data_IF_256643464134
#
_entry.id   IF_256643464134
#
_cell.length_a   1.000
_cell.length_b   1.000
_cell.length_c   1.000
_cell.angle_alpha   90.00
_cell.angle_beta   90.00
_cell.angle_gamma   90.00
#
_symmetry.space_group_name_H-M   'P 1'
#
loop_
_entity.id
_entity.type
_entity.pdbx_description
1 polymer ?
#
# COMPACT_ATOMS: atom_id res chain seq x y z
N UNK A 1 6.56 -10.31 -18.80
CA UNK A 1 6.80 -9.03 -17.65
C UNK A 1 5.65 -8.57 -16.90
N UNK A 2 5.68 -8.77 -15.57
CA UNK A 2 3.95 -8.98 -15.00
C UNK A 2 4.78 -7.93 -13.41
N UNK A 3 3.95 -7.34 -12.96
CA UNK A 3 3.86 -6.52 -12.00
C UNK A 3 3.25 -7.22 -10.75
N UNK A 4 3.58 -7.08 -9.50
CA UNK A 4 3.14 -8.00 -8.37
C UNK A 4 2.35 -6.65 -7.51
N UNK A 5 1.20 -7.58 -7.05
CA UNK A 5 0.54 -6.94 -5.70
C UNK A 5 0.36 -7.45 -4.50
N UNK A 6 0.53 -6.81 -3.59
CA UNK A 6 0.08 -7.49 -1.71
C UNK A 6 -1.11 -8.41 -1.63
N UNK A 7 -0.65 -10.13 -1.66
CA UNK A 7 -1.84 -10.90 -1.63
C UNK A 7 -2.18 -10.92 -0.06
N UNK A 8 -0.82 -10.64 0.79
CA UNK A 8 -0.90 -10.83 2.33
C UNK A 8 -0.13 -10.61 3.20
N UNK A 9 -0.58 -10.07 4.27
CA UNK A 9 0.36 -9.37 5.42
C UNK A 9 0.88 -10.48 6.61
N UNK A 10 1.85 -10.46 6.91
CA UNK A 10 2.06 -11.42 7.71
C UNK A 10 2.78 -10.57 9.22
N UNK A 11 2.49 -10.91 9.94
CA UNK A 11 2.75 -9.80 11.30
C UNK A 11 3.19 -11.32 12.29
N UNK A 12 4.46 -10.52 12.39
CA UNK A 12 5.06 -11.72 14.07
C UNK A 12 5.34 -10.84 15.03
N UNK A 13 4.94 -11.02 15.55
CA UNK A 13 4.67 -10.33 17.32
C UNK A 13 4.63 -11.20 18.70
N UNK A 14 6.21 -11.37 19.37
CA UNK A 14 6.26 -12.37 20.50
C UNK A 14 6.11 -13.52 19.94
N UNK A 15 5.53 -14.83 20.32
CA UNK A 15 5.10 -16.04 19.47
C UNK A 15 3.85 -15.77 18.96
N UNK A 16 3.18 -14.77 18.77
CA UNK A 16 1.60 -14.76 17.71
C UNK A 16 1.82 -14.53 16.40
N UNK A 17 1.45 -14.84 15.51
CA UNK A 17 2.09 -14.93 13.83
C UNK A 17 -0.20 -14.62 13.47
N UNK A 18 0.13 -13.21 13.27
CA UNK A 18 -1.29 -12.74 12.50
C UNK A 18 -1.06 -12.71 11.17
N UNK A 19 -1.92 -13.40 10.47
CA UNK A 19 -1.82 -13.68 8.59
C UNK A 19 -3.74 -12.41 8.21
N UNK A 20 -3.14 -11.12 7.59
CA UNK A 20 -3.99 -10.65 6.93
C UNK A 20 -4.05 -10.82 5.58
N UNK A 21 -5.28 -11.69 5.15
CA UNK A 21 -5.13 -11.54 3.87
C UNK A 21 -6.49 -11.65 3.01
N UNK A 22 -6.31 -11.76 1.43
CA UNK A 22 -6.81 -11.34 0.71
C UNK A 22 -8.90 -11.49 1.01
N UNK A 23 -10.03 -11.18 0.58
CA UNK A 23 -11.31 -11.65 1.01
C UNK A 23 -11.77 -11.69 2.33
N UNK A 24 -11.05 -11.00 3.09
CA UNK A 24 -11.22 -10.56 4.67
C UNK A 24 -10.94 -11.80 5.24
N UNK A 25 -10.09 -12.69 5.29
CA UNK A 25 -9.86 -13.58 5.92
C UNK A 25 -8.41 -12.94 7.07
N UNK A 26 -8.75 -13.40 8.28
CA UNK A 26 -7.75 -13.20 9.52
C UNK A 26 -7.50 -14.67 9.87
N UNK A 27 -5.83 -15.02 9.49
CA UNK A 27 -5.56 -16.04 10.59
C UNK A 27 -4.86 -15.67 11.62
N UNK A 28 -5.00 -16.33 12.37
CA UNK A 28 -4.03 -16.36 14.53
C UNK A 28 -3.36 -17.80 14.66
N UNK A 29 -2.04 -17.72 14.44
CA UNK A 29 -1.83 -19.08 14.96
C UNK A 29 -2.29 -19.89 13.64
N UNK A 30 -2.19 -20.00 12.78
CA UNK A 30 -2.90 -21.02 11.87
C UNK A 30 -4.37 -21.25 11.86
N UNK A 31 -4.86 -21.12 12.49
CA UNK A 31 -6.88 -20.54 13.09
C UNK A 31 -7.27 -19.71 12.11
N UNK A 32 -8.39 -19.72 11.30
CA UNK A 32 -9.18 -18.77 10.81
C UNK A 32 -9.95 -18.10 11.91
N UNK A 33 -9.90 -17.07 12.23
CA UNK A 33 -10.49 -15.77 13.63
C UNK A 33 -11.80 -15.15 12.64
N UNK A 34 -12.91 -15.08 13.92
CA UNK A 34 -13.71 -14.12 13.44
C UNK A 34 -13.16 -12.72 14.36
N UNK A 35 -13.73 -11.60 13.25
CA UNK A 35 -13.69 -10.05 14.03
C UNK A 35 -14.64 -9.82 14.65
N UNK A 36 -14.61 -8.80 15.86
CA UNK A 36 -12.81 -8.49 16.55
C UNK A 36 -12.62 -9.48 17.00
N UNK A 37 -11.13 -9.91 17.03
CA UNK A 37 -10.55 -10.47 18.13
C UNK A 37 -9.47 -10.16 18.58
N UNK A 38 -9.29 -10.62 19.63
CA UNK A 38 -8.52 -10.49 21.13
C UNK A 38 -7.32 -11.09 21.40
N UNK A 39 -6.13 -11.27 21.63
CA UNK A 39 -5.43 -12.41 22.30
C UNK A 39 -4.29 -11.29 23.06
N UNK A 40 -4.84 -11.47 24.56
CA UNK A 40 -4.63 -10.70 25.26
C UNK A 40 -2.93 -10.67 25.85
N UNK A 41 -1.81 -10.40 26.17
CA UNK A 41 -2.36 -8.53 26.31
C UNK A 41 -1.85 -8.25 24.32
N UNK A 42 -1.14 -9.23 23.44
CA UNK A 42 -0.84 -8.72 22.42
C UNK A 42 -1.37 -8.17 21.18
N UNK A 43 -2.32 -8.63 20.98
CA UNK A 43 -3.32 -8.14 19.65
C UNK A 43 -4.60 -8.16 19.57
N UNK A 44 -5.01 -6.50 18.58
CA UNK A 44 -6.60 -6.62 18.75
C UNK A 44 -6.84 -6.61 17.45
N UNK A 45 -7.68 -7.30 16.58
CA UNK A 45 -8.01 -7.20 15.28
C UNK A 45 -9.13 -7.10 15.48
N UNK A 46 -9.75 -5.63 14.51
CA UNK A 46 -11.07 -5.37 14.19
C UNK A 46 -11.38 -5.12 12.76
N UNK A 47 -12.51 -5.20 12.22
CA UNK A 47 -13.20 -4.81 10.82
C UNK A 47 -13.83 -3.68 10.92
N UNK A 48 -13.28 -2.04 10.50
CA UNK A 48 -13.64 -1.32 9.86
C UNK A 48 -14.39 -1.66 8.46
N UNK A 49 -14.84 -0.19 8.34
CA UNK A 49 -15.87 0.26 6.54
C UNK A 49 -15.27 -0.69 6.04
N UNK A 50 -13.79 -0.47 5.60
CA UNK A 50 -13.27 -0.53 4.07
C UNK A 50 -12.00 -1.24 5.05
N UNK A 51 -11.80 -1.72 5.74
CA UNK A 51 -10.09 -2.01 6.34
C UNK A 51 -10.24 -2.98 7.44
N UNK A 52 -9.32 -3.77 7.20
CA UNK A 52 -9.13 -4.70 9.11
C UNK A 52 -7.83 -4.14 9.48
N UNK A 53 -8.10 -3.39 10.72
CA UNK A 53 -7.08 -2.83 11.65
C UNK A 53 -6.59 -3.73 12.70
N UNK A 54 -5.28 -3.81 13.01
CA UNK A 54 -4.50 -4.82 13.77
C UNK A 54 -4.01 -3.57 14.15
N UNK A 55 -4.41 -3.86 15.28
CA UNK A 55 -3.29 -2.98 16.73
C UNK A 55 -2.74 -4.23 17.50
N UNK A 56 -1.65 -3.72 18.33
CA UNK A 56 -0.59 -4.03 18.45
C UNK A 56 0.02 -3.67 20.27
N UNK A 57 0.46 -4.38 21.32
CA UNK A 57 0.76 -3.80 22.43
C UNK A 57 1.96 -2.85 22.47
N UNK A 58 2.79 -2.86 21.47
CA UNK A 58 3.60 -2.36 21.46
C UNK A 58 3.89 -1.08 20.74
N UNK A 59 2.37 -0.87 20.62
CA UNK A 59 1.87 0.75 19.39
C UNK A 59 2.01 0.47 18.28
N UNK A 60 2.57 -0.61 17.67
CA UNK A 60 2.42 -0.52 16.27
C UNK A 60 1.35 -0.82 15.95
N UNK A 61 0.74 -0.70 14.09
CA UNK A 61 -0.71 -0.82 14.01
C UNK A 61 -0.43 -1.13 12.45
N UNK A 62 -1.32 -2.01 12.28
CA UNK A 62 -1.67 -2.07 10.33
C UNK A 62 -2.75 -2.02 10.11
N UNK A 63 -3.24 -1.28 8.87
CA UNK A 63 -4.30 -1.21 8.10
C UNK A 63 -4.40 -2.19 6.88
N UNK A 64 -5.24 -2.70 6.31
CA UNK A 64 -5.05 -3.22 5.61
C UNK A 64 -6.42 -3.37 4.40
N UNK A 65 -6.61 -2.77 3.34
CA UNK A 65 -8.01 -3.09 2.65
C UNK A 65 -8.28 -3.99 1.98
N UNK A 66 -7.58 -5.33 2.48
CA UNK A 66 -8.06 -6.50 1.97
C UNK A 66 -8.09 -6.90 0.58
N UNK A 67 -6.92 -5.87 -0.56
CA UNK A 67 -7.02 -6.07 -1.87
C UNK A 67 -5.67 -6.03 -2.30
N UNK A 68 -5.00 -5.67 -1.30
CA UNK A 68 -3.79 -5.25 -1.83
C UNK A 68 -2.54 -3.62 -1.02
N UNK A 69 -3.46 -2.44 -0.29
CA UNK A 69 -3.11 -1.58 -0.20
C UNK A 69 -2.90 -2.24 1.92
N UNK A 70 -1.94 -1.27 2.09
CA UNK A 70 -1.17 -1.31 3.61
C UNK A 70 -0.73 -0.09 3.77
N UNK A 71 -0.85 -0.03 4.99
CA UNK A 71 -0.54 1.26 5.87
C UNK A 71 0.50 0.55 7.00
N UNK A 72 1.56 0.90 7.21
CA UNK A 72 1.93 0.32 8.66
C UNK A 72 2.65 2.27 9.24
N UNK A 73 1.61 1.74 10.85
CA UNK A 73 2.37 3.39 12.01
C UNK A 73 2.72 2.56 12.71
N UNK A 74 3.62 3.47 13.46
CA UNK A 74 4.88 2.84 14.44
C UNK A 74 4.53 4.28 15.59
N UNK A 75 4.86 3.80 16.63
CA UNK A 75 5.24 5.05 17.49
C UNK A 75 6.42 5.74 17.50
N UNK A 76 6.57 7.00 17.49
CA UNK A 76 8.06 7.91 17.32
C UNK A 76 9.06 7.14 18.38
N UNK A 77 8.84 6.31 19.15
CA UNK A 77 10.29 5.47 19.72
C UNK A 77 11.06 4.67 18.82
N UNK A 78 10.39 4.15 17.34
CA UNK A 78 11.06 3.60 17.00
C UNK A 78 11.91 4.34 15.61
N UNK A 79 12.00 5.69 15.74
CA UNK A 79 12.68 6.16 14.77
C UNK A 79 13.93 5.79 15.32
N UNK A 80 14.69 5.65 14.08
CA UNK A 80 16.19 4.99 13.52
C UNK A 80 16.21 3.88 14.12
N UNK A 81 15.22 2.85 14.64
CA UNK A 81 15.07 1.49 14.96
C UNK A 81 14.52 0.50 14.09
N UNK A 82 14.14 1.18 13.06
CA UNK A 82 13.59 0.15 12.15
C UNK A 82 14.17 0.12 10.65
N UNK A 83 14.07 -1.12 10.10
CA UNK A 83 14.49 -1.16 8.52
C UNK A 83 13.67 -1.94 7.86
N UNK A 84 13.76 -1.85 6.82
CA UNK A 84 13.29 -2.63 5.59
C UNK A 84 12.90 -2.27 4.28
N UNK A 85 11.58 -2.54 3.78
CA UNK A 85 11.04 -1.82 2.29
C UNK A 85 10.35 -0.21 2.60
N UNK A 86 9.98 -0.02 3.91
CA UNK A 86 9.85 1.49 4.29
C UNK A 86 10.67 2.18 5.12
N UNK A 87 12.37 1.71 4.76
CA UNK A 87 13.36 2.58 5.09
C UNK A 87 13.73 2.45 6.79
N UNK A 88 13.95 3.44 6.93
CA UNK A 88 14.65 3.12 8.64
C UNK A 88 14.04 4.50 9.76
N UNK A 89 13.05 5.02 8.74
CA UNK A 89 12.54 6.07 9.81
C UNK A 89 13.30 7.17 10.74
N UNK A 90 14.36 7.83 10.27
CA UNK A 90 15.03 8.98 10.53
C UNK A 90 14.79 10.34 10.17
N UNK A 91 13.88 10.28 9.33
CA UNK A 91 13.53 11.43 8.37
C UNK A 91 14.69 12.13 7.27
N UNK A 92 15.39 11.29 6.80
CA UNK A 92 16.24 11.62 5.64
C UNK A 92 16.35 10.27 4.90
N UNK A 93 15.01 11.06 3.67
CA UNK A 93 14.96 10.23 2.76
C UNK A 93 15.40 9.68 1.03
N UNK A 94 16.73 9.81 1.64
CA UNK A 94 17.79 9.58 0.48
C UNK A 94 18.89 8.76 0.91
N UNK A 95 18.05 8.38 2.46
CA UNK A 95 18.94 7.06 3.09
C UNK A 95 18.14 5.56 3.21
N UNK A 96 16.69 5.99 2.58
CA UNK A 96 16.14 4.90 2.49
C UNK A 96 16.09 3.47 1.66
N UNK A 97 16.84 3.98 0.65
CA UNK A 97 17.10 2.91 -0.15
C UNK A 97 18.15 1.75 0.39
N UNK A 98 18.27 1.64 1.31
CA UNK A 98 19.45 0.72 2.45
C UNK A 98 19.06 -0.81 1.90
N UNK A 99 20.51 -1.54 1.12
CA UNK A 99 20.18 -2.79 1.48
C UNK A 99 20.41 -3.46 2.57
N UNK A 100 19.69 -4.71 3.00
CA UNK A 100 20.34 -5.47 3.95
C UNK A 100 21.60 -5.15 4.35
N UNK A 101 22.70 -5.20 3.80
CA UNK A 101 24.08 -4.89 3.91
C UNK A 101 24.31 -3.31 4.75
N UNK A 102 23.49 -2.91 4.50
CA UNK A 102 23.56 -1.42 4.92
C UNK A 102 24.22 -0.66 3.73
N UNK A 103 24.59 -0.75 2.30
CA UNK A 103 24.82 -0.32 1.18
C UNK A 103 23.92 0.74 0.87
N UNK A 104 23.79 1.73 -0.10
CA UNK A 104 22.75 2.36 -0.58
C UNK A 104 22.43 1.23 -1.93
N UNK A 105 21.28 0.86 -2.58
CA UNK A 105 20.99 0.56 -3.57
C UNK A 105 21.30 1.56 -4.90
N UNK A 106 21.31 0.96 -6.17
CA UNK A 106 21.48 1.27 -7.29
C UNK A 106 20.63 1.68 -8.20
N UNK A 107 19.25 0.47 -7.46
CA UNK A 107 17.57 0.92 -8.42
C UNK A 107 17.01 0.26 -7.49
N UNK A 108 15.73 0.64 -7.78
CA UNK A 108 14.22 0.08 -6.66
C UNK A 108 14.46 -1.53 -7.24
N UNK A 109 14.67 -2.06 -7.99
CA UNK A 109 14.73 -3.61 -7.85
C UNK A 109 16.26 -4.25 -7.10
N UNK A 110 16.88 -3.49 -7.27
CA UNK A 110 18.09 -4.43 -6.20
C UNK A 110 17.90 -3.83 -4.46
N UNK A 111 17.22 -2.52 -4.50
CA UNK A 111 16.75 -2.36 -2.87
C UNK A 111 15.45 -3.38 -2.75
N UNK A 112 14.80 -4.07 -3.62
CA UNK A 112 13.36 -4.92 -3.26
C UNK A 112 14.13 -6.35 -3.30
N UNK A 113 14.84 -6.76 -3.99
CA UNK A 113 15.68 -8.22 -4.12
C UNK A 113 16.39 -8.24 -2.71
N UNK A 114 17.06 -7.13 -2.04
CA UNK A 114 17.60 -7.49 -0.94
C UNK A 114 16.82 -7.47 0.24
N UNK A 115 15.68 -7.22 0.20
CA UNK A 115 14.87 -7.70 1.32
C UNK A 115 13.75 -8.84 1.17
N UNK A 116 14.06 -9.47 0.40
CA UNK A 116 13.18 -11.01 -0.08
C UNK A 116 13.49 -11.65 1.04
N UNK A 117 12.42 -12.30 1.56
CA UNK A 117 12.58 -13.45 2.53
C UNK A 117 12.11 -15.18 2.92
N UNK A 118 11.98 -15.01 1.50
CA UNK A 118 11.81 -16.61 0.88
C UNK A 118 12.60 -16.58 -0.40
N UNK A 119 12.75 -17.76 -1.05
CA UNK A 119 13.68 -17.76 -2.20
C UNK A 119 12.67 -17.97 -3.58
N UNK A 120 12.61 -16.64 -3.95
CA UNK A 120 12.13 -16.04 -5.10
C UNK A 120 12.92 -15.43 -5.92
N UNK A 121 12.54 -15.35 -7.24
CA UNK A 121 13.05 -15.06 -8.56
C UNK A 121 13.43 -13.54 -8.22
N UNK A 122 14.58 -12.57 -8.68
CA UNK A 122 14.72 -11.57 -8.85
C UNK A 122 13.46 -10.62 -9.31
N UNK A 123 13.06 -10.06 -9.00
CA UNK A 123 12.22 -8.20 -9.47
C UNK A 123 13.42 -7.66 -10.59
N UNK A 124 12.61 -7.19 -11.64
CA UNK A 124 13.06 -5.84 -12.40
C UNK A 124 12.44 -4.83 -12.82
N UNK A 125 13.38 -3.75 -12.54
CA UNK A 125 12.82 -2.28 -12.52
C UNK A 125 11.90 -2.47 -14.19
N UNK A 126 10.79 -2.42 -14.57
CA UNK A 126 10.11 -2.69 -15.47
C UNK A 126 9.25 -1.25 -15.71
N UNK A 127 8.81 -0.62 -16.86
CA UNK A 127 7.64 0.38 -17.41
C UNK A 127 6.49 -0.24 -18.09
N UNK A 128 5.55 -0.42 -17.17
CA UNK A 128 4.74 -1.28 -17.77
C UNK A 128 3.80 -0.10 -18.68
N UNK A 129 3.69 0.94 -18.92
CA UNK A 129 3.27 1.95 -19.78
C UNK A 129 4.29 1.89 -21.06
N UNK A 130 5.27 1.89 -20.94
CA UNK A 130 6.72 1.32 -21.72
C UNK A 130 6.18 -0.01 -22.74
N UNK A 131 6.27 -0.98 -22.32
CA UNK A 131 5.76 -2.31 -22.61
C UNK A 131 4.36 -2.28 -23.32
N UNK A 132 3.31 -1.54 -22.94
CA UNK A 132 2.02 -1.23 -22.99
C UNK A 132 1.48 -0.85 -24.45
N UNK A 133 2.47 0.74 -24.58
CA UNK A 133 3.02 1.61 -25.30
C UNK A 133 1.39 2.93 -25.51
N UNK A 134 2.43 3.60 -26.33
CA UNK A 134 1.67 4.68 -26.28
C UNK A 134 0.00 5.02 -26.26
N UNK A 135 -0.39 4.18 -26.96
CA UNK A 135 -1.96 4.25 -27.05
C UNK A 135 -2.79 3.73 -25.77
N UNK A 136 -1.93 3.13 -24.55
CA UNK A 136 -2.37 2.32 -23.28
C UNK A 136 -2.37 3.60 -22.50
N UNK A 137 -0.36 4.00 -22.68
CA UNK A 137 -0.36 4.71 -21.71
C UNK A 137 -1.58 6.73 -21.93
N UNK A 138 -2.06 6.93 -23.24
CA UNK A 138 -2.98 8.09 -23.15
C UNK A 138 -4.05 7.74 -22.84
N UNK A 139 -4.61 6.24 -22.80
CA UNK A 139 -6.00 6.36 -21.94
C UNK A 139 -5.77 6.13 -20.45
N UNK A 140 -4.93 6.03 -20.25
CA UNK A 140 -4.11 5.73 -18.57
C UNK A 140 -4.22 7.48 -17.70
N UNK A 141 -3.43 8.19 -18.88
CA UNK A 141 -3.48 9.18 -18.46
C UNK A 141 -4.92 9.92 -18.28
N UNK A 142 -5.69 9.78 -19.41
CA UNK A 142 -7.02 10.53 -19.52
C UNK A 142 -7.87 9.65 -18.21
N UNK A 143 -8.06 8.85 -17.86
CA UNK A 143 -8.88 8.04 -16.95
C UNK A 143 -8.76 8.61 -15.69
N UNK A 144 -6.74 8.50 -15.26
CA UNK A 144 -6.20 8.97 -14.70
C UNK A 144 -6.65 10.77 -14.01
N UNK A 145 -6.75 11.40 -14.58
CA UNK A 145 -7.26 12.84 -14.67
C UNK A 145 -8.13 13.15 -13.73
N UNK A 146 -8.76 12.50 -13.67
CA UNK A 146 -9.71 12.58 -12.39
C UNK A 146 -9.51 12.60 -10.66
N UNK A 147 -7.88 12.26 -10.80
CA UNK A 147 -6.86 12.89 -9.63
C UNK A 147 -6.57 14.55 -9.53
N UNK A 148 -6.85 15.12 -10.45
CA UNK A 148 -7.30 16.34 -10.63
C UNK A 148 -7.60 17.39 -11.15
N UNK A 149 -9.14 16.54 -11.14
CA UNK A 149 -10.55 17.40 -11.76
C UNK A 149 -10.93 17.84 -10.15
N UNK A 150 -12.18 18.82 -10.48
CA UNK A 150 -13.32 19.34 -9.41
C UNK A 150 -13.54 18.44 -7.86
N UNK A 151 -13.76 16.58 -8.40
CA UNK A 151 -13.88 16.11 -7.40
C UNK A 151 -12.90 15.38 -6.34
N UNK A 152 -11.96 16.06 -6.31
CA UNK A 152 -11.15 16.31 -5.55
C UNK A 152 -10.14 17.12 -5.21
N UNK A 153 -10.25 18.39 -6.04
CA UNK A 153 -9.60 19.92 -5.65
C UNK A 153 -9.77 20.27 -4.45
N UNK A 154 -10.91 19.79 -3.53
CA UNK A 154 -10.38 20.37 -2.14
C UNK A 154 -9.26 19.72 -1.31
N UNK A 155 -8.76 18.67 -1.73
CA UNK A 155 -7.86 18.01 -1.06
C UNK A 155 -6.24 18.48 -1.76
N UNK A 156 -6.55 18.72 -2.78
CA UNK A 156 -5.25 19.05 -3.73
C UNK A 156 -3.94 20.46 -3.10
N UNK A 157 -4.42 21.01 -1.57
CA UNK A 157 -3.87 21.86 -0.91
C UNK A 157 -3.11 20.80 0.34
N UNK A 158 -3.34 19.88 0.74
CA UNK A 158 -3.21 18.83 2.53
C UNK A 158 -2.60 18.13 1.18
N UNK A 159 -2.70 16.93 0.22
CA UNK A 159 -1.97 16.15 -0.13
C UNK A 159 -1.90 16.11 -1.87
N UNK A 160 -0.68 16.50 -2.33
CA UNK A 160 -0.31 17.24 -3.76
C UNK A 160 -0.80 15.45 -4.65
N UNK A 161 -2.05 15.74 -5.24
CA UNK A 161 -2.32 14.47 -6.57
C UNK A 161 -1.00 13.52 -7.35
N UNK A 162 0.08 14.85 -7.62
CA UNK A 162 1.03 14.18 -8.69
C UNK A 162 1.79 12.88 -8.71
N UNK A 163 1.83 12.66 -7.28
CA UNK A 163 2.47 11.33 -7.07
C UNK A 163 1.39 9.99 -7.12
N UNK A 164 0.31 10.27 -6.82
CA UNK A 164 -1.06 9.48 -7.23
C UNK A 164 -1.32 9.54 -8.64
N UNK A 165 -1.37 10.48 -9.25
CA UNK A 165 -1.42 10.61 -10.77
C UNK A 165 -0.40 10.10 -11.75
N UNK A 166 0.82 9.47 -10.83
CA UNK A 166 2.01 9.00 -11.28
C UNK A 166 1.40 7.56 -11.11
N UNK A 167 1.30 7.03 -10.28
CA UNK A 167 1.06 5.90 -10.11
C UNK A 167 -0.11 5.43 -10.67
N UNK A 168 -1.28 5.78 -10.79
CA UNK A 168 -2.44 5.86 -10.94
C UNK A 168 -2.06 5.45 -12.87
N UNK A 169 -1.13 6.11 -13.64
CA UNK A 169 -0.85 5.86 -15.00
C UNK A 169 -0.31 4.21 -15.10
N UNK A 170 0.83 4.87 -13.93
CA UNK A 170 1.65 2.94 -13.99
C UNK A 170 0.48 1.80 -13.79
N UNK A 171 -0.17 1.93 -13.11
CA UNK A 171 -1.10 0.92 -12.39
C UNK A 171 -1.76 0.53 -13.84
N UNK A 172 -2.73 1.57 -14.19
CA UNK A 172 -3.55 1.22 -15.67
C UNK A 172 -2.90 0.70 -16.82
N UNK A 173 -1.65 1.03 -16.66
CA UNK A 173 -0.88 0.57 -17.95
C UNK A 173 -0.79 -0.75 -17.62
N UNK A 174 -0.16 -1.53 -16.10
CA UNK A 174 -0.44 -2.79 -15.95
C UNK A 174 -1.69 -3.67 -15.37
N UNK A 175 -2.65 -2.72 -15.48
CA UNK A 175 -4.12 -4.00 -15.21
C UNK A 175 -4.56 -4.79 -16.19
N UNK A 176 -4.16 -4.49 -17.67
CA UNK A 176 -4.75 -5.03 -18.41
C UNK A 176 -6.32 -4.75 -19.04
N UNK A 177 -6.88 -6.12 -18.52
CA UNK A 177 -8.58 -5.47 -18.76
C UNK A 177 -9.27 -5.17 -17.57
N UNK A 178 -8.55 -5.49 -16.64
CA UNK A 178 -8.98 -4.68 -15.14
C UNK A 178 -8.93 -3.21 -14.92
N UNK A 179 -9.46 -1.94 -15.94
CA UNK A 179 -8.51 -0.72 -15.74
C UNK A 179 -9.65 -0.39 -14.86
N UNK A 180 -10.94 -0.56 -14.93
CA UNK A 180 -12.08 0.15 -13.48
C UNK A 180 -11.26 -0.09 -12.48
N UNK A 181 -11.41 -1.33 -12.23
CA UNK A 181 -10.77 -1.81 -10.49
C UNK A 181 -9.86 -1.31 -9.81
N UNK A 182 -9.19 -1.39 -11.03
CA UNK A 182 -7.51 -0.58 -10.72
C UNK A 182 -7.90 1.13 -10.93
N UNK A 183 -8.79 1.62 -11.34
CA UNK A 183 -8.70 2.86 -11.24
C UNK A 183 -9.24 3.25 -9.94
N UNK A 184 -10.59 2.65 -9.67
CA UNK A 184 -10.90 3.01 -8.68
C UNK A 184 -10.05 2.49 -6.79
N UNK A 185 -9.52 1.71 -7.11
CA UNK A 185 -8.24 1.44 -6.11
C UNK A 185 -7.50 2.50 -5.98
N UNK A 186 -6.80 2.94 -6.54
CA UNK A 186 -6.11 4.17 -6.51
C UNK A 186 -7.06 5.15 -6.12
N UNK A 187 -8.25 5.85 -7.05
CA UNK A 187 -8.86 6.87 -6.27
C UNK A 187 -9.25 6.48 -5.19
N UNK A 188 -9.87 5.40 -4.38
CA UNK A 188 -10.06 5.17 -2.85
C UNK A 188 -8.72 5.18 -2.40
N UNK A 189 -7.46 4.90 -2.63
CA UNK A 189 -5.85 5.44 -1.77
C UNK A 189 -6.07 7.24 -1.38
N UNK A 190 -6.11 7.52 -3.02
CA UNK A 190 -6.31 9.05 -2.86
C UNK A 190 -7.24 9.67 -1.93
N UNK A 191 -8.24 9.21 -2.07
CA UNK A 191 -9.33 9.71 -1.02
C UNK A 191 -9.21 9.56 0.29
N UNK A 192 -8.72 8.17 0.85
CA UNK A 192 -8.39 7.56 2.25
C UNK A 192 -7.24 8.43 2.94
N UNK A 193 -6.00 9.13 2.31
CA UNK A 193 -4.83 10.31 2.56
C UNK A 193 -5.57 11.30 2.42
N UNK A 194 -6.72 12.05 2.23
CA UNK A 194 -7.36 13.12 1.65
C UNK A 194 -8.40 13.37 3.43
N UNK A 195 -8.96 11.91 4.10
CA UNK A 195 -9.50 11.68 4.98
C UNK A 195 -8.71 11.86 5.93
N UNK A 196 -7.67 11.25 5.87
CA UNK A 196 -6.67 11.74 6.77
C UNK A 196 -6.02 12.18 7.15
N UNK A 197 -5.85 13.41 5.99
CA UNK A 197 -5.79 15.02 6.58
C UNK A 197 -6.75 15.80 6.64
N UNK A 198 -7.70 15.76 7.04
CA UNK A 198 -9.02 16.00 7.71
C UNK A 198 -10.08 15.94 6.44
N UNK A 199 -9.52 15.99 5.33
CA UNK A 199 -10.52 16.48 3.99
C UNK A 199 -12.13 15.35 3.64
N UNK A 200 -12.66 15.58 3.77
CA UNK A 200 -13.68 14.29 3.52
C UNK A 200 -14.70 14.76 2.07
N UNK A 201 -14.25 13.91 0.91
CA UNK A 201 -14.58 14.10 0.20
C UNK A 201 -15.88 13.03 -0.82
N UNK A 202 -16.62 13.89 -1.34
CA UNK A 202 -17.35 12.86 -1.76
C UNK A 202 -17.67 12.59 -3.16
N UNK A 203 -16.71 11.54 -3.74
CA UNK A 203 -16.01 11.79 -5.05
C UNK A 203 -16.93 10.22 -5.90
N UNK A 204 -17.30 9.29 -5.06
CA UNK A 204 -18.12 8.38 -5.85
C UNK A 204 -19.32 8.33 -6.32
N UNK A 205 -19.70 8.32 -7.77
CA UNK A 205 -21.11 8.46 -8.59
C UNK A 205 -21.37 7.22 -9.26
N UNK A 206 -22.32 7.09 -9.84
CA UNK A 206 -22.89 6.16 -10.59
C UNK A 206 -21.95 6.37 -11.93
N UNK A 207 -21.08 7.02 -12.04
CA UNK A 207 -20.63 7.14 -13.35
C UNK A 207 -18.88 6.95 -12.81
N UNK A 208 -18.57 6.63 -11.74
CA UNK A 208 -17.03 6.95 -10.88
C UNK A 208 -17.48 6.08 -9.60
N UNK A 209 -16.65 4.94 -9.51
CA UNK A 209 -16.73 3.91 -8.48
C UNK A 209 -17.66 3.85 -7.16
#
# INVERSE_FOLDING_TARGET
TGVSWTKEVTVFIADIVVQLLQDWVVMVDDQTVTLPFLREPYVYVERKTSTILLNTNIGMKVLWNSRGHIEVSVPGTYKSNVCGLCGNFNNYPQDDMRLRSGQMAASEAVFGNSWKVTHCHDGQDTDPCKEAGYAARKVANARCGVLKSAEFELCHRVVPPEMFYAACVYDLCACGSNVEECLCDVLGAYAAECRQAGVLLRWRSPTLC
#
